data_IF_356225016533
#
_entry.id   IF_356225016533
#
_cell.length_a   1.000
_cell.length_b   1.000
_cell.length_c   1.000
_cell.angle_alpha   90.00
_cell.angle_beta   90.00
_cell.angle_gamma   90.00
#
_symmetry.space_group_name_H-M   'P 1'
#
loop_
_entity.id
_entity.type
_entity.pdbx_description
1 polymer ?
#
# COMPACT_ATOMS: atom_id res chain seq x y z
N UNK A 1 3.60 0.31 -18.99
CA UNK A 1 4.13 -0.93 -19.29
C UNK A 1 2.10 -1.45 -18.37
N UNK A 2 1.60 -2.20 -18.95
CA UNK A 2 0.31 -2.74 -18.40
C UNK A 2 0.00 -4.14 -18.19
N UNK A 3 1.25 -4.92 -17.91
CA UNK A 3 1.22 -6.35 -17.59
C UNK A 3 0.38 -6.73 -16.50
N UNK A 4 0.87 -6.10 -15.47
CA UNK A 4 -0.38 -6.16 -14.47
C UNK A 4 -2.06 -5.12 -14.01
N UNK A 5 -2.08 -4.17 -15.25
CA UNK A 5 -3.26 -3.86 -15.04
C UNK A 5 -4.69 -4.73 -14.65
N UNK A 6 -4.72 -5.55 -15.03
CA UNK A 6 -5.65 -6.89 -14.62
C UNK A 6 -5.28 -7.45 -13.07
N UNK A 7 -4.39 -7.28 -12.32
CA UNK A 7 -3.61 -7.94 -11.47
C UNK A 7 -4.44 -7.37 -10.08
N UNK A 8 -4.32 -8.42 -9.06
CA UNK A 8 -4.43 -7.86 -7.95
C UNK A 8 -3.67 -7.83 -7.17
N UNK A 9 -2.65 -6.55 -7.11
CA UNK A 9 -1.23 -6.18 -6.46
C UNK A 9 -1.27 -6.00 -5.26
N UNK A 10 -2.58 -5.85 -4.15
CA UNK A 10 -2.46 -5.64 -2.79
C UNK A 10 -2.13 -6.57 -1.80
N UNK A 11 -1.07 -7.92 -2.29
CA UNK A 11 -0.60 -8.49 -1.83
C UNK A 11 1.11 -8.19 -1.88
N UNK A 12 0.91 -7.25 -2.52
CA UNK A 12 2.91 -6.47 -3.03
C UNK A 12 3.13 -5.99 -1.85
N UNK A 13 3.67 -6.45 -1.54
CA UNK A 13 3.75 -5.88 -0.05
C UNK A 13 4.84 -6.46 1.14
N UNK A 14 5.89 -6.18 1.59
CA UNK A 14 6.51 -6.69 2.52
C UNK A 14 5.37 -7.24 3.48
N UNK A 15 5.60 -8.68 4.48
CA UNK A 15 4.89 -9.60 5.43
C UNK A 15 5.17 -8.50 6.48
N UNK A 16 6.01 -8.15 6.84
CA UNK A 16 6.03 -7.43 8.36
C UNK A 16 4.57 -6.47 7.85
N UNK A 17 4.59 -5.82 7.00
CA UNK A 17 3.75 -4.60 6.90
C UNK A 17 2.01 -5.27 7.06
N UNK A 18 1.48 -6.53 6.70
CA UNK A 18 0.52 -7.32 7.19
C UNK A 18 0.68 -7.79 8.61
N UNK A 19 1.71 -7.63 9.00
CA UNK A 19 1.41 -8.07 10.61
C UNK A 19 1.67 -7.02 11.43
N UNK A 20 1.90 -5.84 10.98
CA UNK A 20 1.74 -5.29 11.80
C UNK A 20 0.25 -4.44 11.71
N UNK A 21 -0.10 -4.52 10.78
CA UNK A 21 -1.36 -3.74 10.33
C UNK A 21 -2.57 -5.12 11.56
N UNK A 22 -2.08 -6.33 11.40
CA UNK A 22 -2.69 -7.21 12.42
C UNK A 22 -2.34 -6.88 13.98
N UNK A 23 -1.68 -6.12 14.28
CA UNK A 23 -0.87 -5.83 15.86
C UNK A 23 -2.56 -4.77 15.61
N UNK A 24 -2.08 -3.84 14.93
CA UNK A 24 -2.74 -2.32 15.25
C UNK A 24 -4.14 -2.65 15.25
N UNK A 25 -4.53 -3.90 14.56
CA UNK A 25 -5.93 -4.29 14.03
C UNK A 25 -6.34 -4.71 15.98
N UNK A 26 -5.47 -5.38 16.02
CA UNK A 26 -6.00 -5.92 17.65
C UNK A 26 -6.02 -5.18 18.80
N UNK A 27 -5.37 -3.82 19.29
CA UNK A 27 -5.09 -3.07 19.27
C UNK A 27 -6.16 -2.03 19.29
N UNK A 28 -6.94 -2.24 18.25
CA UNK A 28 -8.35 -0.99 18.46
C UNK A 28 -7.96 0.05 17.56
N UNK A 29 -6.76 0.02 16.85
CA UNK A 29 -5.96 1.29 16.30
C UNK A 29 -6.64 1.19 14.47
N UNK A 30 -7.79 0.47 14.59
CA UNK A 30 -8.06 0.42 12.43
C UNK A 30 -8.17 1.89 12.25
N UNK A 31 -9.31 2.72 12.83
CA UNK A 31 -9.42 4.11 12.21
C UNK A 31 -8.80 5.30 12.69
N UNK A 32 -7.69 4.94 13.25
CA UNK A 32 -6.67 6.22 13.22
C UNK A 32 -5.96 6.86 12.07
N UNK A 33 -5.76 7.87 12.13
CA UNK A 33 -5.42 8.92 10.88
C UNK A 33 -4.26 8.47 11.38
N UNK A 34 -3.05 8.38 10.12
CA UNK A 34 -1.69 8.50 10.50
C UNK A 34 -1.18 8.96 9.10
N UNK A 35 0.24 10.30 8.84
CA UNK A 35 0.49 10.77 7.63
C UNK A 35 1.83 10.15 7.61
N UNK A 36 2.22 9.61 6.43
CA UNK A 36 2.78 8.84 5.27
C UNK A 36 3.82 9.55 4.72
N UNK A 37 4.93 9.93 3.93
CA UNK A 37 5.66 10.51 3.13
C UNK A 37 5.84 9.77 2.26
N UNK A 38 6.26 9.68 1.05
CA UNK A 38 6.80 8.32 0.15
C UNK A 38 7.63 9.48 -0.38
N UNK A 39 9.69 8.88 -0.52
CA UNK A 39 10.53 9.89 -0.81
C UNK A 39 11.32 8.58 -1.38
N UNK A 40 12.16 9.52 -2.02
CA UNK A 40 13.39 8.43 -2.38
C UNK A 40 14.94 8.64 -1.81
N UNK A 41 15.37 7.74 -1.38
CA UNK A 41 16.72 7.66 -0.28
C UNK A 41 17.69 8.34 -0.93
N UNK A 42 18.40 8.20 -2.36
CA UNK A 42 19.51 8.58 -3.12
C UNK A 42 18.93 8.82 -4.36
N UNK A 43 19.47 10.07 -4.93
CA UNK A 43 19.57 10.22 -6.64
C UNK A 43 19.45 9.28 -7.13
N UNK A 44 18.75 9.55 -8.81
CA UNK A 44 18.98 7.84 -9.35
C UNK A 44 20.04 8.86 -10.37
N UNK A 45 20.99 7.54 -10.79
CA UNK A 45 22.20 8.27 -11.60
C UNK A 45 22.97 9.34 -11.62
N UNK A 46 23.13 9.60 -9.77
CA UNK A 46 24.04 11.19 -9.76
C UNK A 46 23.50 12.43 -10.16
N UNK A 47 22.44 12.12 -10.82
CA UNK A 47 21.79 13.29 -11.51
C UNK A 47 21.31 14.67 -10.51
N UNK A 48 21.78 14.41 -9.39
CA UNK A 48 20.80 15.88 -8.73
C UNK A 48 20.12 16.04 -8.11
N UNK A 49 18.75 15.17 -8.79
CA UNK A 49 17.19 15.57 -8.76
C UNK A 49 16.91 14.13 -9.51
N UNK A 50 15.32 14.19 -9.32
CA UNK A 50 14.61 13.23 -9.64
C UNK A 50 13.07 13.92 -10.40
N UNK A 51 12.61 13.58 -11.10
CA UNK A 51 11.62 13.50 -11.73
C UNK A 51 10.15 12.92 -11.26
N UNK A 52 8.99 13.65 -10.78
CA UNK A 52 7.94 13.10 -10.10
C UNK A 52 7.40 12.27 -11.43
N UNK A 53 7.24 10.59 -11.22
CA UNK A 53 6.34 10.03 -12.41
C UNK A 53 5.73 8.99 -11.33
N UNK A 54 4.59 8.55 -11.95
CA UNK A 54 3.97 7.46 -11.62
C UNK A 54 2.60 7.67 -10.66
N UNK A 55 1.95 8.93 -10.28
CA UNK A 55 1.02 9.55 -9.46
C UNK A 55 -0.29 8.70 -10.06
N UNK A 56 -0.25 8.48 -11.53
CA UNK A 56 -1.75 7.64 -11.83
C UNK A 56 -1.51 5.79 -11.46
N UNK A 57 -0.70 5.59 -11.69
CA UNK A 57 -0.59 4.12 -11.41
C UNK A 57 -0.67 4.03 -9.87
N UNK A 58 -0.17 5.26 -8.97
CA UNK A 58 -0.60 5.18 -7.30
C UNK A 58 -1.97 5.33 -6.92
N UNK A 59 -2.81 6.14 -7.50
CA UNK A 59 -4.05 6.59 -7.26
C UNK A 59 -4.60 5.51 -7.90
N UNK A 60 -4.57 4.78 -8.78
CA UNK A 60 -5.40 3.21 -9.76
C UNK A 60 -5.19 2.09 -8.74
N UNK A 61 -3.65 1.88 -8.17
CA UNK A 61 -3.54 1.13 -6.96
C UNK A 61 -4.69 1.30 -5.79
N UNK A 62 -4.63 2.27 -5.25
CA UNK A 62 -5.38 2.70 -4.04
C UNK A 62 -6.67 2.67 -4.44
N UNK A 63 -7.11 3.01 -5.56
CA UNK A 63 -8.67 3.04 -5.81
C UNK A 63 -9.61 1.11 -6.04
N UNK A 64 -8.34 0.42 -6.52
CA UNK A 64 -8.45 -0.92 -6.36
C UNK A 64 -8.08 -2.01 -5.17
N UNK A 65 -7.53 -1.15 -4.44
CA UNK A 65 -6.61 -1.79 -3.00
C UNK A 65 -7.95 -2.28 -2.77
N UNK A 66 -7.87 -4.12 -2.64
CA UNK A 66 -8.59 -4.92 -2.34
C UNK A 66 -8.26 -6.49 -1.83
N UNK A 67 -8.33 -7.26 -0.97
CA UNK A 67 -8.06 -8.98 -0.25
C UNK A 67 -9.34 -9.61 -0.73
N UNK A 68 -9.11 -10.60 -2.03
CA UNK A 68 -10.18 -11.24 -2.40
C UNK A 68 -9.90 -12.88 -0.82
N UNK A 69 -10.57 -13.74 -1.45
CA UNK A 69 -10.59 -14.87 -0.92
C UNK A 69 -9.41 -16.04 -1.12
N UNK A 70 -8.59 -15.84 -1.93
CA UNK A 70 -7.15 -16.23 -2.01
C UNK A 70 -6.23 -15.89 -1.34
N UNK A 71 -6.35 -14.51 -0.85
CA UNK A 71 -5.46 -13.86 -0.18
C UNK A 71 -5.71 -13.99 0.56
N UNK A 72 -7.34 -14.08 1.59
CA UNK A 72 -7.43 -14.41 2.76
C UNK A 72 -7.15 -15.73 3.21
N UNK A 73 -6.99 -16.49 2.71
CA UNK A 73 -7.13 -17.73 2.79
C UNK A 73 -5.47 -18.46 2.94
N UNK A 74 -4.95 -17.77 1.94
CA UNK A 74 -3.56 -17.37 1.92
C UNK A 74 -2.70 -17.15 3.72
N UNK A 75 -3.16 -16.03 4.19
CA UNK A 75 -2.74 -15.30 5.09
C UNK A 75 -3.13 -16.12 6.14
N UNK A 76 -4.38 -16.36 6.32
CA UNK A 76 -4.97 -17.57 7.08
C UNK A 76 -4.00 -18.60 7.51
N UNK A 77 -3.86 -19.84 6.16
CA UNK A 77 -2.58 -20.59 6.30
C UNK A 77 -1.53 -20.27 6.99
N UNK A 78 -0.91 -18.87 7.57
CA UNK A 78 0.22 -18.51 8.34
C UNK A 78 0.19 -18.78 9.35
N UNK A 79 -0.82 -18.62 9.88
CA UNK A 79 -1.22 -19.11 11.35
C UNK A 79 -0.86 -17.80 12.13
N UNK A 80 -0.37 -16.66 11.51
CA UNK A 80 0.11 -15.27 12.32
C UNK A 80 -1.14 -14.29 12.82
N UNK A 81 -2.47 -14.35 12.30
CA UNK A 81 -3.31 -13.04 11.73
C UNK A 81 -4.36 -13.50 12.51
N UNK A 82 -5.35 -12.97 13.26
CA UNK A 82 -6.29 -12.82 14.16
C UNK A 82 -7.53 -12.99 13.44
N UNK A 83 -8.22 -13.92 13.12
CA UNK A 83 -9.32 -14.10 12.21
C UNK A 83 -10.19 -12.66 12.26
N UNK A 84 -10.71 -11.92 13.34
CA UNK A 84 -10.88 -10.94 13.09
C UNK A 84 -10.66 -9.51 12.04
N UNK A 85 -9.11 -9.84 12.07
CA UNK A 85 -8.36 -8.90 10.71
C UNK A 85 -8.29 -9.53 9.64
N UNK A 86 -8.76 -10.87 9.77
CA UNK A 86 -8.78 -11.49 8.13
C UNK A 86 -10.44 -10.76 7.41
N UNK A 87 -11.51 -10.88 8.33
CA UNK A 87 -12.13 -10.49 8.13
C UNK A 87 -12.35 -8.76 7.75
N UNK A 88 -12.02 -8.22 8.94
CA UNK A 88 -11.71 -6.66 8.31
C UNK A 88 -10.90 -6.21 7.08
N UNK A 89 -9.65 -7.59 6.54
CA UNK A 89 -9.18 -7.70 4.99
C UNK A 89 -10.45 -7.67 4.24
N UNK A 90 -11.61 -8.83 4.64
CA UNK A 90 -11.97 -9.09 3.15
C UNK A 90 -12.99 -7.87 2.42
N UNK A 91 -13.10 -6.74 3.72
CA UNK A 91 -13.64 -5.52 3.09
C UNK A 91 -13.28 -4.30 2.90
N UNK A 92 -12.08 -4.39 3.47
CA UNK A 92 -10.97 -3.25 2.78
C UNK A 92 -11.14 -2.55 1.76
N UNK A 93 -11.04 -1.50 1.98
CA UNK A 93 -11.30 -0.09 1.02
C UNK A 93 -10.05 1.18 1.20
N UNK A 94 -9.49 1.23 0.46
CA UNK A 94 -8.84 2.62 0.83
C UNK A 94 -9.50 3.50 1.00
N UNK A 95 -9.89 4.79 2.22
CA UNK A 95 -10.46 5.43 2.47
C UNK A 95 -9.65 7.05 2.79
N UNK A 96 -8.09 6.74 2.76
CA UNK A 96 -7.14 8.15 2.76
C UNK A 96 -7.22 8.83 1.87
N UNK A 97 -6.37 9.79 2.06
CA UNK A 97 -6.23 11.18 1.02
C UNK A 97 -4.63 10.97 0.70
N UNK A 98 -4.42 11.60 -0.82
CA UNK A 98 -3.22 11.67 -1.05
C UNK A 98 -2.69 12.92 -1.55
N UNK A 99 -1.75 13.36 -1.20
CA UNK A 99 -0.96 15.15 -1.59
C UNK A 99 0.00 14.55 -2.45
N UNK A 100 0.21 14.95 -3.82
CA UNK A 100 0.95 14.78 -4.18
C UNK A 100 1.45 16.07 -5.33
N UNK A 101 2.74 16.44 -5.49
CA UNK A 101 3.55 16.89 -6.63
C UNK A 101 3.04 16.74 -7.89
N UNK A 102 2.54 17.83 -9.03
CA UNK A 102 2.01 17.36 -10.18
C UNK A 102 3.19 16.02 -10.80
N UNK A 103 3.15 15.53 -11.44
CA UNK A 103 3.43 14.28 -12.61
C UNK A 103 4.99 15.21 -13.33
N UNK A 104 6.00 15.36 -13.39
CA UNK A 104 6.78 15.49 -13.97
C UNK A 104 7.64 16.93 -13.44
N UNK A 105 7.75 17.38 -12.18
CA UNK A 105 8.24 18.20 -11.13
C UNK A 105 9.19 17.24 -10.71
N UNK A 106 10.45 18.70 -11.21
CA UNK A 106 11.66 17.98 -10.71
C UNK A 106 11.73 17.69 -9.13
N UNK A 107 12.22 16.50 -8.48
CA UNK A 107 12.06 16.44 -6.91
C UNK A 107 14.18 16.58 -6.33
N UNK A 108 13.87 16.96 -5.20
CA UNK A 108 15.36 17.08 -4.45
C UNK A 108 15.61 16.74 -3.09
N UNK A 109 16.42 15.78 -2.83
CA UNK A 109 16.63 14.90 -1.56
C UNK A 109 16.68 16.35 -0.51
#
# INVERSE_FOLDING_TARGET
MDINKNANLSMLCDYYELTMGNGYFVQGMQDRITYFDIFFRSVPDNGGFAIAAGLEQAIEYVQQLHFDEDDIAYLRSRNMFDEGFLQYLRGFRFTGDIWAVPVCTPLFS
#
